data_IF_066745531212
#
_entry.id   IF_066745531212
#
_cell.length_a   1.000
_cell.length_b   1.000
_cell.length_c   1.000
_cell.angle_alpha   90.00
_cell.angle_beta   90.00
_cell.angle_gamma   90.00
#
_symmetry.space_group_name_H-M   'P 1'
#
loop_
_entity.id
_entity.type
_entity.pdbx_description
1 polymer ?
#
# COMPACT_ATOMS: atom_id res chain seq x y z
N UNK A 1 0.68 5.69 16.02
CA UNK A 1 0.86 7.49 15.47
C UNK A 1 2.29 7.21 14.85
N UNK A 2 2.49 7.91 14.00
CA UNK A 2 3.46 7.78 12.73
C UNK A 2 3.69 9.31 12.41
N UNK A 3 5.01 9.18 12.70
CA UNK A 3 6.13 10.76 12.83
C UNK A 3 6.97 10.50 12.21
N UNK A 4 6.61 11.53 11.00
CA UNK A 4 7.81 11.61 9.57
C UNK A 4 9.00 12.76 10.01
N UNK A 5 10.61 11.99 9.85
CA UNK A 5 11.14 12.70 10.40
C UNK A 5 11.58 13.68 9.30
N UNK A 6 11.78 15.16 9.23
CA UNK A 6 11.85 16.25 8.29
C UNK A 6 13.39 16.39 7.93
N UNK A 7 14.15 15.32 8.15
CA UNK A 7 15.54 15.02 7.90
C UNK A 7 16.01 15.14 6.26
N UNK A 8 16.89 15.53 5.80
CA UNK A 8 17.08 15.51 4.11
C UNK A 8 17.56 13.70 3.79
N UNK A 9 18.09 13.14 4.03
CA UNK A 9 18.92 11.80 3.64
C UNK A 9 17.17 10.60 3.25
N UNK A 10 16.14 11.00 3.86
CA UNK A 10 15.15 10.19 3.68
C UNK A 10 14.06 10.49 2.22
N UNK A 11 14.18 11.60 1.53
CA UNK A 11 13.47 12.76 0.71
C UNK A 11 14.06 12.56 -0.47
N UNK A 12 15.04 12.19 -0.85
CA UNK A 12 15.49 12.17 -2.37
C UNK A 12 15.08 10.90 -3.08
N UNK A 13 14.67 10.05 -2.75
CA UNK A 13 13.89 8.84 -3.21
C UNK A 13 12.56 8.93 -2.92
N UNK A 14 11.70 9.91 -2.10
CA UNK A 14 10.22 10.09 -2.36
C UNK A 14 10.04 11.20 -3.45
N UNK A 15 10.83 11.89 -3.94
CA UNK A 15 10.02 12.75 -4.89
C UNK A 15 9.92 11.66 -6.14
N UNK A 16 10.18 10.80 -6.92
CA UNK A 16 10.09 10.12 -7.77
C UNK A 16 8.19 9.73 -7.58
N UNK A 17 7.73 9.60 -6.51
CA UNK A 17 6.29 9.29 -6.03
C UNK A 17 5.46 10.60 -5.95
N UNK A 18 5.90 11.90 -5.95
CA UNK A 18 4.94 13.38 -5.84
C UNK A 18 5.48 13.60 -7.33
N UNK A 19 6.26 13.73 -8.25
CA UNK A 19 7.00 14.00 -9.03
C UNK A 19 6.15 13.44 -10.02
N UNK A 20 4.79 14.32 -11.19
CA UNK A 20 4.66 13.29 -12.11
C UNK A 20 3.55 12.55 -11.70
N UNK A 21 2.64 12.70 -10.05
CA UNK A 21 1.32 12.25 -9.61
C UNK A 21 0.58 13.86 -10.12
N UNK A 22 -0.82 13.70 -10.42
CA UNK A 22 -1.21 14.72 -10.76
C UNK A 22 -2.09 15.54 -9.55
N UNK A 23 -1.99 14.99 -8.67
CA UNK A 23 -2.70 15.33 -7.29
C UNK A 23 -1.92 16.75 -6.65
N UNK A 24 -0.32 16.35 -7.21
CA UNK A 24 0.94 17.58 -6.37
C UNK A 24 1.14 18.60 -7.73
N UNK A 25 0.70 18.21 -8.84
CA UNK A 25 1.52 19.32 -10.23
C UNK A 25 1.18 20.94 -9.00
N UNK A 26 2.83 21.62 -9.34
CA UNK A 26 2.85 22.65 -9.49
C UNK A 26 2.75 23.30 -7.60
N UNK A 27 3.20 22.51 -6.95
CA UNK A 27 3.44 22.14 -5.47
C UNK A 27 5.18 22.48 -5.21
N UNK A 28 5.55 23.56 -4.08
CA UNK A 28 7.01 23.93 -4.14
C UNK A 28 7.58 23.12 -3.10
N UNK A 29 8.86 22.95 -3.73
CA UNK A 29 10.26 22.08 -3.25
C UNK A 29 10.56 22.37 -2.35
N UNK A 30 10.32 23.17 -1.30
CA UNK A 30 10.64 23.39 -0.13
C UNK A 30 10.65 21.76 0.88
N UNK A 31 11.54 21.43 1.93
CA UNK A 31 11.63 20.11 2.08
C UNK A 31 10.72 20.01 3.41
N UNK A 32 10.50 20.98 4.05
CA UNK A 32 8.82 21.11 5.14
C UNK A 32 7.54 21.18 4.19
N UNK A 33 7.49 21.65 3.84
CA UNK A 33 6.36 21.37 2.52
C UNK A 33 6.34 19.82 1.76
N UNK A 34 7.51 19.35 1.67
CA UNK A 34 7.27 17.91 1.08
C UNK A 34 7.07 16.85 1.69
N UNK A 35 7.09 17.35 3.08
CA UNK A 35 6.81 16.15 4.17
C UNK A 35 5.11 16.69 4.52
N UNK A 36 4.50 17.29 4.58
CA UNK A 36 3.37 17.56 4.99
C UNK A 36 2.49 17.23 3.44
N UNK A 37 3.08 17.32 2.35
CA UNK A 37 2.41 16.47 1.08
C UNK A 37 2.42 15.57 1.38
N UNK A 38 3.60 14.79 1.69
CA UNK A 38 3.21 13.00 2.09
C UNK A 38 2.67 12.90 2.88
N UNK A 39 2.37 12.91 4.20
CA UNK A 39 1.87 12.97 5.16
C UNK A 39 0.30 12.71 4.74
N UNK A 40 -0.03 13.85 4.14
CA UNK A 40 -1.69 14.47 3.28
C UNK A 40 -1.91 12.82 2.00
N UNK A 41 -0.64 12.57 1.60
CA UNK A 41 -0.76 11.84 0.51
C UNK A 41 -1.50 10.58 1.00
N UNK A 42 -0.75 10.44 2.02
CA UNK A 42 -0.64 8.92 2.87
C UNK A 42 -2.00 8.83 3.64
N UNK A 43 -2.56 9.61 4.55
CA UNK A 43 -3.53 9.89 4.98
C UNK A 43 -4.95 9.98 3.60
N UNK A 44 -4.82 10.53 2.46
CA UNK A 44 -5.87 10.78 1.71
C UNK A 44 -6.20 8.83 0.88
N UNK A 45 -4.82 8.26 0.57
CA UNK A 45 -4.59 7.26 0.38
C UNK A 45 -5.29 5.82 1.01
N UNK A 46 -5.17 5.68 2.40
CA UNK A 46 -5.88 5.25 3.51
C UNK A 46 -6.97 5.22 3.38
N UNK A 47 -7.99 6.12 3.48
CA UNK A 47 -8.84 7.41 3.56
C UNK A 47 -9.76 6.47 2.54
N UNK A 48 -8.81 6.56 1.00
CA UNK A 48 -9.32 5.83 -0.48
C UNK A 48 -9.19 4.54 -0.10
N UNK A 49 -8.62 3.76 0.02
CA UNK A 49 -8.79 2.08 0.27
C UNK A 49 -9.47 1.96 0.92
N UNK A 50 -9.95 1.95 2.46
CA UNK A 50 -10.75 1.70 3.07
C UNK A 50 -11.78 1.86 2.62
N UNK A 51 -12.37 2.77 2.22
CA UNK A 51 -13.49 3.25 1.35
C UNK A 51 -13.99 2.01 0.17
N UNK A 52 -12.92 1.65 -0.41
CA UNK A 52 -13.15 0.34 -1.64
C UNK A 52 -13.03 -0.68 -0.44
N UNK A 53 -12.69 -1.27 0.80
CA UNK A 53 -13.16 -2.52 1.47
C UNK A 53 -11.57 -2.67 1.46
N UNK A 54 -10.36 -2.55 1.28
CA UNK A 54 -9.46 -2.61 1.48
C UNK A 54 -8.83 -2.59 3.13
N UNK A 55 -8.05 -4.01 3.78
CA UNK A 55 -7.69 -3.76 4.91
C UNK A 55 -6.51 -2.89 5.58
N UNK A 56 -6.62 -1.75 5.78
CA UNK A 56 -5.45 -0.79 5.79
C UNK A 56 -6.08 -0.10 7.50
N UNK A 57 -5.29 0.62 8.28
CA UNK A 57 -5.60 1.35 9.42
C UNK A 57 -6.18 2.16 9.36
N UNK A 58 -6.88 2.51 9.73
CA UNK A 58 -8.23 3.56 9.87
C UNK A 58 -7.16 4.88 10.14
N UNK A 59 -7.01 6.09 9.25
CA UNK A 59 -6.67 7.34 9.44
C UNK A 59 -7.64 8.68 10.48
N UNK A 60 -7.26 8.50 10.91
CA UNK A 60 -8.21 9.20 12.16
C UNK A 60 -7.45 10.86 12.23
N UNK A 61 -6.16 10.75 11.82
CA UNK A 61 -5.65 12.61 12.06
C UNK A 61 -4.59 12.65 11.36
N UNK A 62 -4.09 13.85 10.81
CA UNK A 62 -3.40 14.37 9.99
C UNK A 62 -2.72 15.84 10.20
N UNK A 63 -1.72 16.10 11.02
CA UNK A 63 -1.01 17.54 10.81
C UNK A 63 0.32 17.45 10.85
N UNK A 64 0.94 18.29 10.07
CA UNK A 64 2.10 18.73 9.75
C UNK A 64 2.98 17.23 9.20
N UNK A 65 3.66 16.90 10.07
CA UNK A 65 4.78 15.84 9.95
C UNK A 65 4.13 14.66 10.74
N UNK A 66 2.97 14.61 11.16
CA UNK A 66 2.11 13.75 12.21
C UNK A 66 0.98 12.90 11.38
N UNK A 67 0.80 11.70 11.17
CA UNK A 67 -0.25 10.92 10.75
C UNK A 67 -1.07 9.68 12.18
N UNK A 68 -2.37 10.02 12.42
CA UNK A 68 -2.32 9.33 13.71
C UNK A 68 -3.79 8.57 13.04
N UNK A 69 -3.33 7.07 13.51
CA UNK A 69 -4.17 5.81 12.55
C UNK A 69 -4.37 4.56 13.46
N UNK A 70 -4.91 3.89 13.25
CA UNK A 70 -5.69 3.16 14.18
C UNK A 70 -4.20 1.92 14.28
N UNK A 71 -3.82 1.27 15.22
CA UNK A 71 -2.35 0.46 15.64
C UNK A 71 -3.49 -0.98 15.17
N UNK A 72 -2.80 -1.73 14.27
CA UNK A 72 -2.91 -2.76 14.07
C UNK A 72 -2.47 -4.04 15.12
N UNK A 73 -2.92 -4.55 16.15
CA UNK A 73 -2.06 -5.08 16.61
C UNK A 73 -2.93 -5.35 18.24
N UNK A 74 -2.29 -6.25 18.88
CA UNK A 74 -3.17 -6.43 20.50
C UNK A 74 -2.70 -5.02 21.10
N UNK A 75 -3.12 -5.14 22.64
CA UNK A 75 -2.24 -4.50 23.99
C UNK A 75 -0.85 -4.09 23.87
N UNK A 76 -0.15 -5.37 23.94
CA UNK A 76 1.38 -5.67 23.89
C UNK A 76 2.10 -5.31 22.68
N UNK A 77 1.34 -5.92 21.02
CA UNK A 77 2.48 -5.46 20.53
C UNK A 77 1.54 -5.31 19.16
N UNK A 78 2.25 -4.49 18.41
CA UNK A 78 1.79 -4.47 16.97
C UNK A 78 1.88 -5.95 16.39
N UNK A 79 1.44 -6.24 15.20
CA UNK A 79 0.84 -7.16 14.86
C UNK A 79 2.51 -7.79 13.70
N UNK A 80 2.85 -9.06 14.03
CA UNK A 80 3.31 -9.36 12.92
C UNK A 80 3.47 -9.08 10.88
N UNK A 81 4.60 -8.79 10.90
CA UNK A 81 4.96 -8.43 8.98
C UNK A 81 4.32 -9.70 8.95
N UNK A 82 3.93 -10.10 7.88
CA UNK A 82 4.13 -11.18 6.69
C UNK A 82 5.57 -11.87 6.67
N UNK A 83 6.31 -11.11 6.69
CA UNK A 83 7.99 -11.49 6.26
C UNK A 83 8.33 -12.19 7.81
N UNK A 84 7.76 -12.01 8.59
CA UNK A 84 8.53 -12.44 10.18
C UNK A 84 7.64 -13.91 10.48
N UNK A 85 6.32 -14.46 9.63
CA UNK A 85 6.10 -15.74 10.02
C UNK A 85 5.58 -16.64 9.32
N UNK A 86 5.37 -17.80 9.52
CA UNK A 86 4.72 -19.04 8.00
C UNK A 86 3.27 -19.13 8.69
N UNK A 87 2.72 -19.13 7.49
CA UNK A 87 0.99 -19.14 7.33
C UNK A 87 0.90 -20.34 6.61
N UNK A 88 -0.29 -21.43 7.13
CA UNK A 88 -0.60 -22.21 6.17
C UNK A 88 -1.08 -22.12 5.50
N UNK A 89 -1.64 -21.64 4.56
CA UNK A 89 -1.96 -21.28 3.39
C UNK A 89 -1.25 -20.25 2.58
N UNK A 90 -0.03 -20.63 2.26
CA UNK A 90 0.43 -19.33 1.41
C UNK A 90 -0.21 -19.04 -0.03
N UNK A 91 -1.31 -20.13 -0.52
CA UNK A 91 -1.80 -20.01 -1.52
C UNK A 91 -2.62 -19.13 -1.60
N UNK A 92 -3.93 -19.40 -0.39
CA UNK A 92 -5.05 -18.69 -0.40
C UNK A 92 -4.36 -17.04 -0.02
N UNK A 93 -3.48 -16.66 0.86
CA UNK A 93 -2.97 -15.63 1.18
C UNK A 93 -2.60 -14.74 0.11
N UNK A 94 -1.66 -15.92 -1.26
CA UNK A 94 -1.20 -14.79 -2.10
C UNK A 94 -2.88 -14.35 -3.05
N UNK A 95 -3.53 -15.67 -3.02
CA UNK A 95 -4.69 -15.01 -4.09
C UNK A 95 -5.79 -13.35 -3.02
N UNK A 96 -6.06 -13.87 -1.92
CA UNK A 96 -6.39 -12.83 -1.34
C UNK A 96 -5.10 -11.24 -1.79
N UNK A 97 -4.18 -11.37 -1.59
CA UNK A 97 -3.37 -10.32 -1.72
C UNK A 97 -3.53 -9.59 -3.09
N UNK A 98 -3.33 -10.71 -4.08
CA UNK A 98 -3.86 -10.31 -5.35
C UNK A 98 -5.10 -9.40 -6.04
N UNK A 99 -5.72 -10.05 -5.27
CA UNK A 99 -7.09 -9.65 -5.21
C UNK A 99 -7.17 -8.09 -4.86
N UNK A 100 -6.55 -7.98 -3.24
CA UNK A 100 -6.14 -6.33 -3.25
C UNK A 100 -5.49 -5.62 -4.04
N UNK A 101 -4.60 -6.19 -4.77
CA UNK A 101 -3.96 -5.40 -5.45
C UNK A 101 -4.88 -4.42 -6.79
N UNK A 102 -5.62 -5.67 -6.97
CA UNK A 102 -6.57 -5.59 -8.15
C UNK A 102 -7.56 -4.60 -7.80
N UNK A 103 -8.03 -4.64 -6.58
CA UNK A 103 -9.14 -3.63 -6.00
C UNK A 103 -8.47 -2.03 -5.83
N UNK A 104 -7.01 -2.45 -5.50
CA UNK A 104 -6.45 -0.85 -5.78
C UNK A 104 -6.56 -0.42 -6.99
N UNK A 105 -5.58 -1.12 -7.97
CA UNK A 105 -5.68 -0.62 -8.81
C UNK A 105 -7.00 -0.21 -9.56
N UNK A 106 -8.17 -0.95 -10.11
CA UNK A 106 -9.08 -1.06 -10.46
C UNK A 106 -10.09 -0.04 -9.99
N UNK A 107 -10.43 -0.43 -8.71
CA UNK A 107 -11.37 0.08 -7.94
C UNK A 107 -10.79 1.62 -6.74
N UNK A 108 -9.70 1.32 -6.85
CA UNK A 108 -8.99 2.83 -5.97
C UNK A 108 -8.43 3.78 -6.91
N UNK A 109 -7.88 3.31 -7.97
CA UNK A 109 -7.54 4.56 -9.20
C UNK A 109 -5.68 4.66 -8.39
N UNK A 110 -5.39 3.58 -8.06
CA UNK A 110 -4.12 3.78 -7.52
C UNK A 110 -3.01 2.47 -7.87
N UNK A 111 -1.75 2.44 -7.54
CA UNK A 111 -0.75 1.37 -7.28
C UNK A 111 -0.05 1.97 -5.98
N UNK A 112 0.39 0.87 -5.08
CA UNK A 112 1.05 1.18 -4.18
C UNK A 112 2.17 1.00 -3.94
N UNK A 113 3.10 0.77 -4.82
CA UNK A 113 4.26 0.95 -5.30
C UNK A 113 5.33 0.53 -4.21
N UNK A 114 4.95 -0.10 -3.63
CA UNK A 114 5.99 -0.42 -2.49
C UNK A 114 5.30 -2.32 -1.68
N UNK A 115 4.55 -2.75 -2.74
CA UNK A 115 3.79 -4.12 -2.37
C UNK A 115 4.58 -5.28 -2.05
N UNK A 116 4.49 -5.37 -1.07
CA UNK A 116 5.71 -6.49 -0.37
C UNK A 116 5.43 -6.89 1.05
N UNK A 117 6.01 -8.02 1.52
CA UNK A 117 5.70 -8.87 2.70
C UNK A 117 6.19 -7.74 3.64
N UNK A 118 6.84 -6.81 3.83
CA UNK A 118 7.29 -6.11 4.90
C UNK A 118 6.30 -4.84 4.70
N UNK A 119 5.44 -4.40 4.04
CA UNK A 119 4.30 -3.71 3.76
C UNK A 119 2.96 -4.42 4.22
N UNK A 120 3.11 -5.61 4.78
CA UNK A 120 1.81 -6.36 5.31
C UNK A 120 1.86 -6.99 6.61
N UNK A 121 0.90 -6.53 7.69
CA UNK A 121 1.25 -7.27 8.84
C UNK A 121 -0.34 -8.42 8.66
N UNK A 122 0.35 -9.25 9.70
CA UNK A 122 -0.47 -10.39 9.65
C UNK A 122 -1.60 -10.19 11.02
N UNK A 123 -2.75 -9.74 10.96
CA UNK A 123 -3.69 -9.83 12.34
C UNK A 123 -5.01 -9.95 11.96
N UNK A 124 -5.30 -11.28 13.14
CA UNK A 124 -6.09 -11.95 12.99
C UNK A 124 -6.60 -12.48 12.02
N UNK A 125 -6.09 -13.44 11.43
CA UNK A 125 -5.93 -14.23 10.50
C UNK A 125 -6.11 -13.99 9.31
N UNK A 126 -5.71 -12.59 8.90
CA UNK A 126 -5.57 -11.86 7.54
C UNK A 126 -4.91 -10.67 7.44
N UNK A 127 -4.38 -10.34 6.12
CA UNK A 127 -3.26 -9.65 6.11
C UNK A 127 -3.81 -8.22 6.31
N UNK A 128 -3.50 -7.10 6.57
CA UNK A 128 -3.71 -5.68 6.68
C UNK A 128 -2.00 -5.21 5.98
N UNK A 129 -2.49 -4.07 4.63
CA UNK A 129 -1.67 -3.72 4.01
C UNK A 129 -1.67 -2.48 4.62
N UNK A 130 0.08 -1.72 4.71
CA UNK A 130 0.58 -0.88 5.63
C UNK A 130 1.27 0.31 4.43
N UNK A 131 1.86 0.99 5.18
CA UNK A 131 2.53 2.07 4.31
C UNK A 131 2.05 2.93 3.06
N UNK A 132 1.26 2.94 2.94
CA UNK A 132 0.38 3.26 1.42
C UNK A 132 1.18 4.97 1.03
N UNK A 133 1.94 5.47 1.79
CA UNK A 133 2.48 6.97 1.37
C UNK A 133 2.98 6.55 0.09
N UNK A 134 3.70 5.96 -0.44
CA UNK A 134 4.50 5.96 -2.01
C UNK A 134 3.34 5.59 -2.81
N UNK A 135 1.77 4.96 -2.38
CA UNK A 135 1.26 4.59 -3.74
C UNK A 135 0.35 5.99 -4.34
N UNK A 136 0.84 6.13 -5.54
CA UNK A 136 0.21 7.06 -6.98
C UNK A 136 -0.86 6.21 -7.37
N UNK A 137 -1.21 7.35 -8.05
CA UNK A 137 -2.27 6.82 -9.06
C UNK A 137 -1.89 6.67 -10.10
N UNK A 138 -3.49 5.77 -11.05
CA UNK A 138 -3.04 5.05 -11.99
C UNK A 138 -2.25 5.92 -13.54
N UNK A 139 -2.62 6.97 -13.06
CA UNK A 139 -2.26 8.71 -14.34
C UNK A 139 -0.61 8.99 -14.14
N UNK A 140 -0.23 8.15 -12.99
CA UNK A 140 1.32 8.70 -12.74
C UNK A 140 1.94 7.71 -14.28
N UNK A 141 2.95 8.92 -14.51
CA UNK A 141 4.13 8.22 -15.87
C UNK A 141 4.39 6.24 -15.27
N UNK A 142 4.77 6.16 -14.28
CA UNK A 142 5.38 5.34 -13.76
C UNK A 142 4.50 4.34 -12.72
N UNK A 143 3.24 4.44 -13.09
CA UNK A 143 2.03 3.62 -12.73
C UNK A 143 2.26 1.84 -13.63
N UNK A 144 1.91 1.97 -14.87
CA UNK A 144 2.68 0.40 -14.44
C UNK A 144 3.99 -0.30 -14.27
N UNK A 145 5.16 0.46 -14.27
CA UNK A 145 6.34 -0.07 -13.50
C UNK A 145 6.29 -0.29 -12.03
N UNK A 146 5.72 0.73 -11.78
CA UNK A 146 5.11 -0.03 -9.94
C UNK A 146 4.03 -1.23 -10.05
N UNK A 147 3.67 -1.28 -10.93
CA UNK A 147 2.20 -2.59 -10.60
C UNK A 147 2.90 -3.47 -10.93
N UNK A 148 3.56 -3.44 -11.88
CA UNK A 148 4.71 -5.05 -12.69
C UNK A 148 5.75 -5.35 -11.33
N UNK A 149 6.25 -4.33 -11.11
CA UNK A 149 6.67 -4.22 -9.28
C UNK A 149 6.43 -4.92 -8.01
N UNK A 150 5.09 -4.43 -7.87
CA UNK A 150 4.33 -4.92 -7.11
C UNK A 150 3.81 -6.26 -7.05
N UNK A 151 3.14 -6.57 -7.97
CA UNK A 151 2.95 -8.14 -8.70
C UNK A 151 3.77 -8.96 -8.41
N UNK A 152 5.27 -8.83 -8.75
CA UNK A 152 6.98 -9.00 -9.21
C UNK A 152 7.18 -9.74 -7.46
N UNK A 153 6.79 -8.51 -6.69
CA UNK A 153 7.37 -8.81 -5.15
C UNK A 153 6.42 -9.81 -4.71
N UNK A 154 4.87 -9.96 -4.57
CA UNK A 154 4.28 -10.76 -4.47
C UNK A 154 4.41 -12.28 -4.82
N UNK A 155 4.31 -12.69 -6.45
CA UNK A 155 5.07 -13.85 -6.81
C UNK A 155 6.23 -14.44 -6.77
N UNK A 156 6.92 -14.07 -5.96
CA UNK A 156 8.52 -13.64 -5.24
C UNK A 156 8.40 -14.69 -4.21
N UNK A 157 7.38 -13.46 -3.49
CA UNK A 157 7.13 -14.23 -1.80
C UNK A 157 6.29 -15.47 -2.14
N UNK A 158 5.64 -16.24 -2.91
CA UNK A 158 5.17 -17.24 -2.94
C UNK A 158 6.08 -18.17 -3.43
N UNK A 159 6.66 -18.12 -4.29
CA UNK A 159 8.00 -18.70 -4.76
C UNK A 159 8.62 -19.15 -3.29
N UNK A 160 9.23 -18.26 -2.36
CA UNK A 160 9.68 -18.56 -1.48
C UNK A 160 9.06 -19.47 -0.33
N UNK A 161 7.57 -19.34 -0.55
CA UNK A 161 7.03 -20.54 0.65
C UNK A 161 6.61 -21.67 -0.47
N UNK A 162 7.64 -22.14 -1.60
CA UNK A 162 7.90 -23.14 -2.24
C UNK A 162 6.52 -23.39 -3.45
N UNK A 163 5.86 -22.56 -3.93
CA UNK A 163 4.94 -22.35 -4.68
C UNK A 163 5.27 -21.66 -5.65
N UNK A 164 4.42 -21.46 -7.00
CA UNK A 164 5.09 -20.72 -7.83
C UNK A 164 3.49 -19.70 -8.83
N UNK A 165 4.16 -19.06 -9.36
CA UNK A 165 2.82 -18.05 -9.99
C UNK A 165 3.77 -17.21 -10.93
N UNK A 166 3.40 -17.17 -12.16
CA UNK A 166 3.78 -16.45 -13.18
C UNK A 166 2.99 -14.93 -13.09
N UNK A 167 4.36 -14.04 -13.29
CA UNK A 167 4.01 -12.76 -12.80
C UNK A 167 2.92 -12.18 -14.17
N UNK A 168 3.07 -12.57 -15.17
CA UNK A 168 2.47 -12.64 -16.47
C UNK A 168 0.65 -12.58 -16.37
N UNK A 169 0.52 -13.81 -15.73
CA UNK A 169 -0.56 -14.15 -15.79
C UNK A 169 -1.48 -13.34 -14.26
N UNK A 170 -0.56 -13.12 -13.34
CA UNK A 170 -0.79 -12.48 -12.78
C UNK A 170 -1.17 -10.96 -12.67
N UNK A 171 -0.76 -10.42 -13.56
CA UNK A 171 -1.23 -9.12 -13.81
C UNK A 171 -2.05 -9.18 -14.99
N UNK A 172 -2.41 -10.17 -16.10
CA UNK A 172 -3.42 -10.00 -16.44
C UNK A 172 -4.91 -10.15 -15.87
N UNK A 173 -4.48 -10.95 -14.59
CA UNK A 173 -5.96 -11.03 -13.61
C UNK A 173 -5.91 -9.83 -12.57
N UNK A 174 -4.55 -9.09 -12.25
CA UNK A 174 -5.15 -7.58 -11.64
C UNK A 174 -5.67 -7.08 -12.79
N UNK A 175 -5.59 -6.63 -14.11
CA UNK A 175 -5.89 -5.83 -15.00
C UNK A 175 -7.37 -6.08 -15.67
N UNK A 176 -7.76 -7.44 -15.95
CA UNK A 176 -9.09 -7.69 -16.26
C UNK A 176 -10.05 -8.90 -15.92
N UNK A 177 -9.72 -9.19 -14.59
CA UNK A 177 -10.64 -9.92 -13.88
C UNK A 177 -11.68 -8.86 -12.81
N UNK A 178 -12.85 -9.30 -13.05
CA UNK A 178 -13.48 -8.63 -12.30
C UNK A 178 -13.24 -8.58 -10.77
N UNK A 179 -13.39 -7.29 -10.07
CA UNK A 179 -13.48 -7.24 -8.74
C UNK A 179 -14.41 -7.72 -8.08
N UNK A 180 -14.24 -8.01 -6.96
CA UNK A 180 -15.98 -7.54 -5.81
C UNK A 180 -15.98 -6.46 -5.63
N UNK A 181 -17.21 -6.07 -5.35
CA UNK A 181 -17.22 -4.79 -4.70
C UNK A 181 -17.04 -5.04 -3.14
N UNK A 182 -16.05 -5.18 -2.37
CA UNK A 182 -16.00 -5.19 -1.11
C UNK A 182 -16.75 -4.42 -0.04
N UNK A 183 -17.64 -4.27 0.66
CA UNK A 183 -17.83 -3.58 1.60
C UNK A 183 -17.28 -2.41 2.19
N UNK A 184 -17.51 -1.12 2.32
CA UNK A 184 -16.63 0.21 2.65
C UNK A 184 -16.14 -0.17 4.31
N UNK A 185 -15.28 -0.19 4.81
CA UNK A 185 -14.71 -0.12 5.97
C UNK A 185 -14.86 1.13 6.53
N UNK A 186 -16.01 1.28 7.30
CA UNK A 186 -16.55 2.81 7.20
C UNK A 186 -17.04 2.27 9.09
N UNK A 187 -16.54 3.46 10.11
CA UNK A 187 -17.14 3.30 11.57
C UNK A 187 -18.63 3.50 11.40
#
# INVERSE_FOLDING_TARGET
>A
MKIFHTTNAVFKGLAKYIDGDPRFSGLSRRHRELVNIWVRKEFRNLKRMRKHGIRVPEPMFSHKNVLVMEFIGDEEAASPRLKDIQVDDPRGVFEDLLQTVAVIWQTCDLVHADFSEYNILWHEGEPWVIDVGQAVTIRHPSANEFLVRDVTRLTEWLGRQGHEAQVADSLVRVLDDPVPKLPPRVD
#
